data_IF_398727266014
#
_entry.id   IF_398727266014
#
_cell.length_a   1.000
_cell.length_b   1.000
_cell.length_c   1.000
_cell.angle_alpha   90.00
_cell.angle_beta   90.00
_cell.angle_gamma   90.00
#
_symmetry.space_group_name_H-M   'P 1'
#
loop_
_entity.id
_entity.type
_entity.pdbx_description
1 polymer ?
#
# COMPACT_ATOMS: atom_id res chain seq x y z
N UNK A 1 -14.62 31.45 4.87
CA UNK A 1 -14.41 30.46 3.60
C UNK A 1 -13.51 29.69 3.69
N UNK A 2 -13.71 28.59 4.44
CA UNK A 2 -12.75 27.32 4.62
C UNK A 2 -12.81 26.74 3.17
N UNK A 3 -10.75 26.83 3.54
CA UNK A 3 -10.51 25.99 2.03
C UNK A 3 -10.48 24.94 2.36
N UNK A 4 -11.13 24.02 1.12
CA UNK A 4 -10.71 22.31 0.54
C UNK A 4 -9.94 21.60 1.01
N UNK A 5 -9.92 20.36 1.70
CA UNK A 5 -8.68 19.68 1.99
C UNK A 5 -7.33 19.43 0.56
N UNK A 6 -8.22 19.94 -0.50
CA UNK A 6 -7.82 19.18 -1.94
C UNK A 6 -6.59 20.99 -2.24
N UNK A 7 -7.05 22.01 -1.58
CA UNK A 7 -6.04 23.19 -1.63
C UNK A 7 -5.00 22.92 -1.02
N UNK A 8 -4.56 21.86 -0.06
CA UNK A 8 -3.56 21.83 0.81
C UNK A 8 -2.40 20.77 0.20
N UNK A 9 -2.62 20.03 -1.03
CA UNK A 9 -1.60 19.38 -1.57
C UNK A 9 -0.48 19.89 -2.19
N UNK A 10 -0.08 20.91 -2.29
CA UNK A 10 0.92 21.93 -3.11
C UNK A 10 2.29 21.59 -1.86
N UNK A 11 1.98 22.04 -0.77
CA UNK A 11 3.01 22.25 0.26
C UNK A 11 3.57 21.06 0.56
N UNK A 12 2.97 19.68 1.36
CA UNK A 12 3.91 18.40 1.13
C UNK A 12 4.50 18.18 0.69
N UNK A 13 4.41 17.89 -0.48
CA UNK A 13 5.36 17.57 -1.91
C UNK A 13 6.41 18.10 -2.37
N UNK A 14 6.93 19.36 -1.44
CA UNK A 14 7.83 19.73 -1.40
C UNK A 14 8.89 19.74 -0.41
N UNK A 15 8.45 19.06 0.68
CA UNK A 15 9.17 19.12 1.77
C UNK A 15 9.54 17.81 2.09
N UNK A 16 11.16 17.38 2.40
CA UNK A 16 10.96 15.93 3.36
C UNK A 16 10.15 15.47 4.70
N UNK A 17 9.95 14.06 4.76
CA UNK A 17 8.91 13.43 6.22
C UNK A 17 10.05 14.33 7.20
N UNK A 18 11.32 15.12 7.32
CA UNK A 18 11.79 15.29 8.71
C UNK A 18 11.18 17.00 8.81
N UNK A 19 11.78 17.21 7.71
CA UNK A 19 10.77 18.73 7.37
C UNK A 19 9.51 18.86 7.92
N UNK A 20 8.92 18.22 7.95
CA UNK A 20 7.34 18.60 8.20
C UNK A 20 6.98 17.90 9.71
N UNK A 21 7.84 17.09 9.70
CA UNK A 21 7.70 16.80 11.54
C UNK A 21 8.57 18.12 12.51
N UNK A 22 9.46 18.68 11.28
CA UNK A 22 10.21 19.40 12.65
C UNK A 22 9.51 21.01 12.39
N UNK A 23 8.57 20.98 11.39
CA UNK A 23 7.54 21.91 11.67
C UNK A 23 6.53 21.97 12.51
N UNK A 24 5.84 20.76 12.65
CA UNK A 24 4.76 20.40 13.60
C UNK A 24 5.65 20.63 15.01
N UNK A 25 6.57 20.25 15.32
CA UNK A 25 7.29 20.78 16.34
C UNK A 25 7.56 22.17 16.77
N UNK A 26 7.98 22.79 15.53
CA UNK A 26 7.82 24.09 15.73
C UNK A 26 6.76 24.93 15.99
N UNK A 27 5.13 24.40 15.90
CA UNK A 27 4.19 24.69 15.56
C UNK A 27 4.07 24.88 17.35
N UNK A 28 4.19 23.43 17.80
CA UNK A 28 4.14 22.93 19.51
C UNK A 28 4.80 24.70 19.88
N UNK A 29 6.06 24.63 20.04
CA UNK A 29 6.74 25.54 20.32
C UNK A 29 5.94 26.99 20.13
N UNK A 30 5.63 27.57 18.91
CA UNK A 30 4.40 28.49 18.99
C UNK A 30 3.73 28.60 19.45
N UNK A 31 3.07 27.85 19.92
CA UNK A 31 1.88 27.36 20.57
C UNK A 31 1.82 28.16 22.09
N UNK A 32 2.97 27.38 22.39
CA UNK A 32 3.44 28.06 23.87
C UNK A 32 3.56 29.46 24.24
N UNK A 33 3.76 30.33 23.33
CA UNK A 33 4.25 31.81 23.35
C UNK A 33 3.25 32.43 23.91
N UNK A 34 3.51 33.58 24.94
CA UNK A 34 2.39 34.08 26.17
C UNK A 34 1.46 34.82 24.79
N UNK A 35 1.92 35.72 24.17
CA UNK A 35 0.93 36.88 23.24
C UNK A 35 1.90 37.24 22.09
N UNK A 36 0.79 37.47 21.21
CA UNK A 36 0.75 37.73 19.65
C UNK A 36 -0.42 38.89 19.46
N UNK A 37 1.00 39.40 18.20
CA UNK A 37 2.41 39.66 17.74
C UNK A 37 3.01 39.72 18.70
N UNK A 38 4.07 38.72 18.13
CA UNK A 38 5.87 38.69 18.99
C UNK A 38 6.59 38.30 17.82
N UNK A 39 7.94 38.65 18.50
CA UNK A 39 9.51 38.11 18.15
C UNK A 39 9.40 36.61 17.62
N UNK A 40 9.38 36.10 16.82
CA UNK A 40 10.03 34.66 16.62
C UNK A 40 11.14 34.29 17.37
N UNK A 41 11.86 33.27 17.93
CA UNK A 41 13.13 33.19 19.07
C UNK A 41 14.09 33.14 18.36
N UNK A 42 14.95 33.46 18.84
CA UNK A 42 16.43 33.45 18.02
C UNK A 42 16.63 32.53 16.90
N UNK A 43 16.95 32.36 15.46
CA UNK A 43 17.59 31.05 14.52
C UNK A 43 18.89 30.14 15.61
N UNK A 44 19.57 30.47 16.40
CA UNK A 44 20.27 30.21 17.92
C UNK A 44 19.43 29.34 17.73
N UNK A 45 18.49 29.75 18.78
CA UNK A 45 17.58 29.38 19.77
C UNK A 45 17.10 27.95 19.56
N UNK A 46 16.37 28.01 17.92
CA UNK A 46 15.83 27.44 17.37
C UNK A 46 16.70 26.08 16.73
N UNK A 47 17.62 26.48 16.40
CA UNK A 47 18.50 25.35 16.47
C UNK A 47 18.80 24.46 17.27
N UNK A 48 19.05 24.68 18.47
CA UNK A 48 18.67 24.30 19.84
C UNK A 48 17.85 23.58 19.95
N UNK A 49 17.02 24.02 20.21
CA UNK A 49 15.19 23.47 20.38
C UNK A 49 15.12 22.15 19.80
N UNK A 50 15.15 22.54 18.38
CA UNK A 50 14.64 21.69 17.45
C UNK A 50 15.62 20.45 16.99
N UNK A 51 17.36 20.46 17.05
CA UNK A 51 17.84 19.80 17.13
C UNK A 51 18.55 20.11 15.31
N UNK A 52 18.10 20.99 14.79
CA UNK A 52 18.44 20.78 13.22
C UNK A 52 19.62 22.06 12.93
N UNK A 53 19.74 21.97 11.64
CA UNK A 53 20.67 22.71 11.00
C UNK A 53 19.89 24.01 10.72
N UNK A 54 21.01 25.31 10.68
CA UNK A 54 20.41 26.49 10.23
C UNK A 54 19.31 26.78 9.00
N UNK A 55 20.36 26.03 7.83
CA UNK A 55 19.51 26.03 6.75
C UNK A 55 18.18 25.18 6.56
N UNK A 56 17.98 24.69 7.38
CA UNK A 56 16.82 23.84 8.28
C UNK A 56 15.94 24.93 9.26
N UNK A 57 16.43 25.48 9.70
CA UNK A 57 15.78 26.51 10.29
C UNK A 57 14.89 27.57 9.40
N UNK A 58 15.29 28.27 8.30
CA UNK A 58 15.43 29.08 7.86
C UNK A 58 14.16 28.38 6.76
N UNK A 59 13.78 26.84 6.24
CA UNK A 59 13.10 26.65 5.58
C UNK A 59 11.47 26.75 6.63
N UNK A 60 11.93 26.20 7.78
CA UNK A 60 10.92 26.24 8.62
C UNK A 60 10.20 27.65 8.89
N UNK A 61 10.97 28.78 8.58
CA UNK A 61 10.90 30.25 8.58
C UNK A 61 9.48 30.53 7.38
N UNK A 62 9.93 30.15 6.43
CA UNK A 62 10.02 30.23 5.11
C UNK A 62 8.33 29.21 4.91
N UNK A 63 8.24 28.34 5.89
CA UNK A 63 6.75 27.80 5.57
C UNK A 63 5.82 28.16 6.30
N UNK A 64 6.51 28.71 8.01
CA UNK A 64 5.61 29.97 8.31
C UNK A 64 5.11 31.11 8.03
N UNK A 65 6.16 31.18 6.97
CA UNK A 65 5.59 33.13 6.09
C UNK A 65 4.55 32.58 5.38
N UNK A 66 4.29 31.54 4.52
CA UNK A 66 3.87 30.60 3.93
C UNK A 66 2.27 30.57 4.11
N UNK A 67 2.38 29.80 5.22
CA UNK A 67 1.28 29.70 5.99
C UNK A 67 0.30 30.99 6.64
N UNK A 68 0.88 32.17 6.55
CA UNK A 68 0.88 33.31 7.24
C UNK A 68 1.01 33.41 8.88
N UNK A 69 1.13 32.59 9.15
CA UNK A 69 1.91 32.23 10.69
C UNK A 69 2.90 33.14 11.38
N UNK A 70 3.47 33.35 10.03
CA UNK A 70 4.81 34.46 10.73
C UNK A 70 4.76 35.60 9.51
N UNK A 71 5.76 36.66 9.94
CA UNK A 71 6.16 37.68 8.68
C UNK A 71 7.91 38.05 9.10
N UNK A 72 8.46 37.85 7.42
CA UNK A 72 9.86 38.34 8.16
C UNK A 72 9.71 39.79 7.48
N UNK A 73 10.64 40.71 8.17
CA UNK A 73 10.99 41.74 7.66
C UNK A 73 12.61 41.89 7.63
N UNK A 74 13.30 42.23 6.46
CA UNK A 74 14.87 41.74 6.50
C UNK A 74 14.95 40.66 7.82
N UNK A 75 16.22 41.64 8.70
CA UNK A 75 16.29 40.04 10.24
C UNK A 75 15.34 40.20 11.22
N UNK A 76 14.27 41.12 11.03
CA UNK A 76 13.35 40.76 11.88
C UNK A 76 11.95 39.82 11.77
N UNK A 77 11.89 38.80 12.30
CA UNK A 77 10.67 37.54 12.08
C UNK A 77 9.79 37.76 13.51
N UNK A 78 8.60 38.29 13.14
CA UNK A 78 7.67 38.40 14.21
C UNK A 78 6.20 37.08 13.58
N UNK A 79 5.69 36.64 15.10
CA UNK A 79 4.90 35.82 15.04
C UNK A 79 3.64 36.43 14.89
N UNK A 80 2.80 36.25 13.78
CA UNK A 80 1.39 37.07 13.80
C UNK A 80 0.29 36.97 14.13
N UNK A 81 0.11 34.92 14.38
CA UNK A 81 -1.06 34.50 14.93
C UNK A 81 -0.51 33.31 15.77
N UNK A 82 -1.25 32.49 16.50
CA UNK A 82 -1.21 31.28 16.65
C UNK A 82 -1.08 30.22 15.98
N UNK A 83 -0.71 29.11 16.13
CA UNK A 83 -0.90 27.92 14.98
C UNK A 83 -1.92 27.28 15.31
N UNK A 84 -2.93 26.76 14.72
CA UNK A 84 -4.51 26.28 14.40
C UNK A 84 -4.44 25.03 14.00
N UNK A 85 -5.22 23.91 14.30
CA UNK A 85 -4.94 22.56 13.89
C UNK A 85 -5.03 22.47 12.98
N UNK A 86 -5.52 23.38 11.93
CA UNK A 86 -5.29 23.43 10.47
C UNK A 86 -3.92 23.75 10.51
N UNK A 87 -3.00 24.24 10.45
CA UNK A 87 -1.16 24.52 9.90
C UNK A 87 -0.64 23.24 10.73
N UNK A 88 -1.16 22.28 10.90
CA UNK A 88 -0.33 21.14 11.45
C UNK A 88 -0.50 19.95 10.05
N UNK A 89 0.67 19.61 10.06
CA UNK A 89 0.80 18.29 8.83
C UNK A 89 0.36 17.14 9.84
N UNK A 90 -0.26 16.50 8.70
CA UNK A 90 -1.26 15.13 9.42
C UNK A 90 0.18 13.90 9.74
N UNK A 91 -0.13 13.07 9.90
CA UNK A 91 1.09 11.79 10.15
C UNK A 91 0.62 11.13 8.88
N UNK A 92 -0.58 11.30 8.26
CA UNK A 92 -0.26 10.75 6.58
C UNK A 92 0.81 11.96 5.70
N UNK A 93 0.34 13.12 5.45
CA UNK A 93 1.35 14.07 4.87
C UNK A 93 2.74 13.83 5.38
N UNK A 94 2.85 13.70 6.35
CA UNK A 94 4.14 13.08 6.97
C UNK A 94 4.85 11.94 6.84
N UNK A 95 4.18 10.90 6.43
CA UNK A 95 4.67 9.44 6.49
C UNK A 95 4.72 9.61 4.92
N UNK A 96 4.02 10.27 3.99
CA UNK A 96 4.01 10.41 2.56
C UNK A 96 5.46 10.77 2.18
N UNK A 97 6.70 10.24 2.19
CA UNK A 97 7.93 10.83 1.27
C UNK A 97 7.80 11.10 -0.36
N UNK A 98 8.64 11.81 -0.73
CA UNK A 98 8.36 12.04 -2.23
C UNK A 98 8.31 10.76 -3.33
N UNK A 99 9.09 9.48 -2.86
CA UNK A 99 9.15 8.39 -3.37
C UNK A 99 8.00 7.62 -3.21
N UNK A 100 7.28 7.55 -1.91
CA UNK A 100 5.99 7.43 -1.80
C UNK A 100 5.07 8.01 -2.70
N UNK A 101 5.03 8.78 -3.10
CA UNK A 101 3.74 10.19 -3.83
C UNK A 101 3.98 9.37 -5.19
N UNK A 102 5.38 9.09 -5.76
CA UNK A 102 5.76 8.81 -6.72
C UNK A 102 5.39 7.36 -7.14
N UNK A 103 5.32 6.52 -6.08
CA UNK A 103 5.06 4.80 -6.34
C UNK A 103 3.43 5.15 -6.36
N UNK A 104 2.62 6.08 -5.40
CA UNK A 104 1.62 5.75 -5.82
C UNK A 104 0.92 6.26 -7.32
N UNK A 105 1.51 7.12 -7.48
CA UNK A 105 1.45 7.39 -8.72
C UNK A 105 1.36 6.45 -9.98
N UNK A 106 2.74 5.81 -9.94
CA UNK A 106 3.19 5.04 -10.59
C UNK A 106 1.88 3.33 -10.79
N UNK A 107 2.10 3.09 -9.20
CA UNK A 107 0.63 2.23 -9.11
C UNK A 107 -0.36 2.45 -9.50
N UNK A 108 -0.85 3.79 -9.83
CA UNK A 108 -2.03 3.90 -10.62
C UNK A 108 -2.00 4.00 -11.83
N UNK A 109 -0.87 4.01 -12.76
CA UNK A 109 -1.26 3.55 -13.88
C UNK A 109 -0.89 2.51 -14.59
N UNK A 110 -0.42 1.85 -13.50
CA UNK A 110 -0.32 0.24 -13.63
C UNK A 110 -1.62 -0.16 -13.23
N UNK A 111 -2.47 0.53 -12.44
CA UNK A 111 -3.72 -0.44 -12.17
C UNK A 111 -5.27 0.60 -12.90
N UNK A 112 -4.60 1.25 -13.92
CA UNK A 112 -5.40 2.47 -15.25
C UNK A 112 -4.94 1.32 -16.62
N UNK A 113 -4.18 0.65 -16.58
CA UNK A 113 -3.37 0.23 -17.63
C UNK A 113 -2.69 1.18 -18.81
N UNK A 114 -2.37 2.37 -17.82
CA UNK A 114 -1.63 3.26 -18.92
C UNK A 114 -0.23 2.65 -18.60
N UNK A 115 -0.06 1.49 -17.68
CA UNK A 115 1.33 0.78 -18.22
C UNK A 115 0.91 -0.69 -18.38
N UNK A 116 1.31 -1.58 -19.35
CA UNK A 116 0.32 -2.76 -19.38
C UNK A 116 1.42 -3.72 -19.13
N UNK A 117 0.86 -5.09 -18.87
CA UNK A 117 2.04 -6.25 -18.78
C UNK A 117 2.80 -6.27 -20.10
N UNK A 118 3.86 -5.98 -20.44
CA UNK A 118 4.83 -6.40 -21.60
C UNK A 118 5.36 -5.10 -21.76
N UNK A 119 5.05 -3.82 -21.09
CA UNK A 119 5.81 -2.30 -21.17
C UNK A 119 7.12 -2.34 -21.14
N UNK A 120 7.93 -1.58 -21.60
CA UNK A 120 8.85 -1.13 -21.45
C UNK A 120 9.25 0.13 -21.20
N UNK A 121 9.63 0.85 -20.57
CA UNK A 121 10.36 2.00 -20.00
C UNK A 121 11.47 2.45 -19.44
N UNK A 122 11.93 3.70 -19.82
CA UNK A 122 12.95 4.13 -18.73
C UNK A 122 12.25 5.14 -17.78
N UNK A 123 13.58 5.23 -16.64
CA UNK A 123 13.19 5.52 -15.28
C UNK A 123 12.97 7.80 -15.91
N UNK A 124 13.84 7.95 -16.98
CA UNK A 124 13.34 9.39 -17.37
C UNK A 124 11.81 9.43 -17.57
N UNK A 125 11.60 8.27 -19.22
CA UNK A 125 10.47 8.95 -19.40
C UNK A 125 8.91 9.08 -18.27
N UNK A 126 8.94 8.16 -17.04
CA UNK A 126 8.40 7.69 -16.67
C UNK A 126 8.24 8.91 -15.48
N UNK A 127 9.64 9.57 -15.02
CA UNK A 127 9.57 10.48 -14.20
C UNK A 127 8.79 11.29 -14.92
N UNK A 128 9.17 11.69 -16.43
CA UNK A 128 8.19 13.02 -17.08
C UNK A 128 6.55 12.55 -17.13
N UNK A 129 6.45 11.83 -16.99
CA UNK A 129 5.01 11.42 -17.26
C UNK A 129 4.28 11.49 -15.52
N UNK A 130 5.33 11.22 -14.39
CA UNK A 130 4.56 11.36 -13.46
C UNK A 130 4.70 13.08 -12.31
N UNK A 131 5.29 13.84 -13.18
CA UNK A 131 5.89 15.18 -12.66
C UNK A 131 6.86 14.99 -11.78
N UNK A 132 7.74 14.39 -11.86
CA UNK A 132 8.92 13.67 -10.88
C UNK A 132 10.65 13.61 -11.02
N UNK A 133 11.79 13.72 -10.49
CA UNK A 133 12.87 13.74 -11.12
C UNK A 133 13.07 12.33 -10.88
N UNK A 134 14.32 11.67 -11.44
CA UNK A 134 14.80 10.20 -12.46
C UNK A 134 15.12 9.58 -10.80
N UNK A 135 15.43 10.44 -10.02
CA UNK A 135 15.98 9.69 -8.59
C UNK A 135 14.97 9.39 -7.79
N UNK A 136 13.73 10.27 -7.53
CA UNK A 136 12.63 9.56 -6.54
C UNK A 136 11.90 8.59 -7.69
N UNK A 137 11.92 8.56 -8.96
CA UNK A 137 11.53 7.62 -9.86
C UNK A 137 11.64 6.70 -9.49
N UNK A 138 13.26 6.41 -9.56
CA UNK A 138 13.99 5.30 -9.40
C UNK A 138 13.95 4.73 -8.17
N UNK A 139 13.58 5.06 -6.56
CA UNK A 139 13.51 4.62 -5.91
C UNK A 139 12.22 3.97 -5.57
N UNK A 140 11.32 4.93 -6.03
CA UNK A 140 10.06 4.35 -6.03
C UNK A 140 9.88 3.26 -6.81
N UNK A 141 10.30 2.97 -8.05
CA UNK A 141 10.85 1.70 -8.82
C UNK A 141 10.96 0.64 -7.78
N UNK A 142 12.15 1.08 -7.23
CA UNK A 142 12.83 -0.28 -6.65
C UNK A 142 11.64 -0.81 -5.56
N UNK A 143 11.08 0.11 -5.25
CA UNK A 143 10.03 -0.36 -4.04
C UNK A 143 8.84 -1.23 -4.55
N UNK A 144 8.41 -0.81 -5.65
CA UNK A 144 7.39 -1.65 -6.76
C UNK A 144 8.03 -2.90 -7.18
N UNK A 145 9.12 -2.98 -7.46
CA UNK A 145 9.90 -3.95 -7.95
C UNK A 145 10.19 -4.79 -6.84
N UNK A 146 10.24 -4.94 -5.71
CA UNK A 146 9.72 -5.95 -4.45
C UNK A 146 8.60 -6.50 -4.90
N UNK A 147 7.45 -6.14 -5.10
CA UNK A 147 6.72 -7.06 -5.35
C UNK A 147 6.31 -8.16 -6.63
N UNK A 148 7.41 -7.94 -7.72
CA UNK A 148 7.70 -8.84 -8.80
C UNK A 148 6.63 -7.93 -10.03
N UNK A 149 5.42 -6.75 -9.85
CA UNK A 149 5.42 -6.67 -10.72
C UNK A 149 6.26 -5.82 -11.68
N UNK A 150 7.06 -5.32 -11.87
CA UNK A 150 8.01 -4.41 -12.64
C UNK A 150 9.78 -5.31 -12.03
N UNK A 151 9.69 -5.50 -13.36
CA UNK A 151 11.19 -6.13 -13.46
C UNK A 151 12.41 -5.20 -13.86
N UNK A 152 13.63 -4.80 -13.20
CA UNK A 152 14.71 -4.20 -13.74
C UNK A 152 15.85 -5.28 -15.01
N UNK A 153 15.87 -4.95 -16.43
CA UNK A 153 16.70 -5.85 -16.38
C UNK A 153 18.59 -4.87 -16.53
N UNK A 154 19.53 -5.83 -16.80
CA UNK A 154 20.82 -5.40 -16.27
C UNK A 154 20.95 -4.23 -18.00
N UNK A 155 21.32 -2.84 -17.56
CA UNK A 155 21.93 -1.67 -18.48
C UNK A 155 20.20 -2.15 -19.51
N UNK A 156 19.06 -2.34 -19.30
CA UNK A 156 17.94 -2.07 -19.86
C UNK A 156 16.90 -1.15 -18.80
N UNK A 157 15.82 -1.09 -20.01
CA UNK A 157 14.38 -0.03 -19.60
C UNK A 157 13.91 -1.46 -18.33
N UNK A 158 12.85 -0.70 -17.75
CA UNK A 158 12.09 -1.44 -16.55
C UNK A 158 11.19 -2.29 -17.56
N UNK A 159 10.45 -3.33 -17.10
CA UNK A 159 9.65 -4.20 -18.06
C UNK A 159 8.82 -4.13 -17.01
N UNK A 160 7.30 -3.95 -17.72
CA UNK A 160 5.93 -4.38 -16.52
C UNK A 160 5.71 -5.93 -16.68
N UNK A 161 6.23 -6.99 -15.67
CA UNK A 161 6.03 -8.52 -15.44
C UNK A 161 5.21 -9.08 -16.05
N UNK A 162 5.12 -10.13 -17.41
CA UNK A 162 3.53 -10.57 -17.59
C UNK A 162 3.23 -11.81 -17.67
N UNK A 163 2.10 -11.92 -17.24
CA UNK A 163 1.78 -12.84 -16.27
C UNK A 163 1.78 -14.51 -17.28
N UNK A 164 2.73 -14.95 -17.89
CA UNK A 164 3.08 -15.89 -18.63
C UNK A 164 2.92 -17.30 -18.37
N UNK A 165 2.41 -18.35 -19.00
CA UNK A 165 1.75 -19.84 -18.39
C UNK A 165 2.94 -20.02 -16.92
N UNK A 166 4.02 -19.90 -16.99
CA UNK A 166 4.95 -20.45 -16.87
C UNK A 166 5.01 -20.00 -15.28
N UNK A 167 4.96 -18.65 -15.21
CA UNK A 167 4.11 -17.86 -14.26
C UNK A 167 3.68 -18.12 -13.27
N UNK A 168 2.33 -18.63 -14.24
CA UNK A 168 1.22 -18.53 -12.98
C UNK A 168 1.38 -20.47 -12.03
N UNK A 169 2.21 -20.77 -13.38
CA UNK A 169 2.64 -22.27 -12.53
C UNK A 169 3.38 -22.05 -11.35
N UNK A 170 4.53 -21.33 -11.57
CA UNK A 170 5.55 -20.82 -10.30
C UNK A 170 4.64 -20.61 -9.04
N UNK A 171 3.91 -19.46 -9.12
CA UNK A 171 2.91 -18.90 -8.43
C UNK A 171 1.76 -19.88 -7.72
N UNK A 172 1.18 -20.51 -8.51
CA UNK A 172 0.76 -21.44 -7.55
C UNK A 172 1.69 -22.94 -6.86
N UNK A 173 2.92 -23.17 -6.85
CA UNK A 173 3.66 -24.01 -6.76
C UNK A 173 3.95 -23.39 -4.98
N UNK A 174 4.59 -22.09 -5.40
CA UNK A 174 4.93 -21.23 -4.38
C UNK A 174 3.46 -20.82 -3.19
N UNK A 175 2.60 -20.67 -4.20
CA UNK A 175 0.78 -20.79 -2.87
C UNK A 175 0.43 -21.94 -2.25
N UNK A 176 1.01 -22.97 -2.97
CA UNK A 176 0.39 -24.31 -2.07
C UNK A 176 1.40 -24.98 -0.84
N UNK A 177 2.91 -24.35 -1.11
CA UNK A 177 3.62 -24.14 -0.26
C UNK A 177 3.41 -23.57 1.08
N UNK A 178 3.58 -22.46 0.51
CA UNK A 178 2.91 -21.49 1.53
C UNK A 178 1.86 -21.55 2.46
N UNK A 179 0.51 -21.70 1.81
CA UNK A 179 -0.78 -21.69 2.53
C UNK A 179 -0.90 -23.02 3.12
N UNK A 180 -0.07 -24.45 2.30
CA UNK A 180 0.18 -25.42 3.11
C UNK A 180 0.67 -25.48 4.81
N UNK A 181 1.51 -24.71 4.42
CA UNK A 181 2.54 -24.78 5.48
C UNK A 181 1.94 -24.02 6.28
N UNK A 182 1.27 -22.93 6.23
CA UNK A 182 0.57 -21.96 7.44
C UNK A 182 -1.29 -23.22 7.77
N UNK A 183 -1.73 -24.07 6.70
CA UNK A 183 -2.61 -24.69 7.33
C UNK A 183 -2.03 -25.91 8.15
N UNK A 184 -0.62 -26.21 7.96
CA UNK A 184 -0.21 -27.72 8.33
C UNK A 184 0.29 -26.71 10.32
N UNK A 185 0.74 -26.22 10.21
CA UNK A 185 0.95 -25.16 11.64
C UNK A 185 -0.21 -24.97 12.84
N UNK A 186 -0.92 -24.87 11.73
CA UNK A 186 -2.49 -24.38 13.46
C UNK A 186 -2.41 -25.70 13.78
N UNK A 187 -2.10 -26.99 13.45
CA UNK A 187 -2.75 -27.99 14.47
C UNK A 187 -2.17 -28.00 16.12
N UNK A 188 -1.01 -26.83 16.09
CA UNK A 188 0.04 -26.64 17.30
C UNK A 188 -0.83 -25.63 17.80
N UNK A 189 -1.62 -24.56 17.30
CA UNK A 189 -2.23 -23.56 17.89
C UNK A 189 -3.16 -24.15 18.79
N UNK A 190 -2.68 -22.96 20.07
CA UNK A 190 -3.80 -23.58 20.98
C UNK A 190 -5.41 -23.33 21.06
N UNK A 191 -6.31 -23.61 21.96
CA UNK A 191 -7.77 -23.70 21.71
C UNK A 191 -8.17 -22.00 21.62
N UNK A 192 -7.40 -21.07 23.05
CA UNK A 192 -8.07 -19.85 22.30
C UNK A 192 -7.43 -19.26 22.09
N UNK A 193 -6.61 -19.69 20.57
CA UNK A 193 -5.97 -18.70 19.92
C UNK A 193 -6.82 -17.89 19.30
N UNK A 194 -6.39 -15.88 19.55
CA UNK A 194 -7.17 -15.00 18.55
C UNK A 194 -7.63 -15.73 17.27
N UNK A 195 -6.51 -16.53 16.59
CA UNK A 195 -6.53 -16.76 14.84
C UNK A 195 -8.04 -17.59 14.65
N UNK A 196 -8.74 -18.53 16.01
CA UNK A 196 -9.88 -19.03 15.59
C UNK A 196 -11.35 -18.26 15.75
N UNK A 197 -11.10 -16.79 16.28
CA UNK A 197 -12.36 -15.75 16.14
C UNK A 197 -12.03 -14.87 14.61
N UNK A 198 -10.72 -15.02 14.45
CA UNK A 198 -10.81 -14.55 13.06
C UNK A 198 -11.22 -15.27 11.83
N UNK A 199 -10.89 -16.29 11.98
CA UNK A 199 -11.51 -17.21 11.11
C UNK A 199 -13.30 -17.31 10.98
N UNK A 200 -13.66 -17.50 12.47
CA UNK A 200 -15.17 -17.19 12.15
C UNK A 200 -16.10 -16.26 11.86
N UNK A 201 -14.90 -14.79 12.01
CA UNK A 201 -15.22 -13.45 11.12
C UNK A 201 -14.72 -13.99 9.86
N UNK A 202 -14.55 -14.46 9.30
CA UNK A 202 -14.31 -14.93 7.82
C UNK A 202 -14.90 -15.20 7.26
N UNK A 203 -15.60 -16.84 7.77
CA UNK A 203 -16.68 -17.49 7.97
C UNK A 203 -17.81 -16.52 7.53
N UNK A 204 -18.48 -15.71 8.70
CA UNK A 204 -19.55 -14.90 8.62
C UNK A 204 -19.50 -14.18 7.39
N UNK A 205 -18.41 -13.41 7.11
CA UNK A 205 -18.40 -12.75 5.97
C UNK A 205 -18.62 -13.09 5.23
N UNK A 206 -18.17 -14.18 4.28
CA UNK A 206 -18.62 -15.43 3.70
C UNK A 206 -19.45 -15.75 2.96
N UNK A 207 -20.03 -16.31 4.01
CA UNK A 207 -21.69 -16.28 4.00
C UNK A 207 -22.76 -15.16 4.41
N UNK A 208 -22.42 -13.87 4.76
CA UNK A 208 -22.82 -12.75 4.16
C UNK A 208 -23.01 -12.19 2.82
N UNK A 209 -21.41 -12.28 2.12
CA UNK A 209 -21.78 -12.31 0.43
C UNK A 209 -22.04 -13.36 0.13
N UNK A 210 -22.33 -14.22 0.07
CA UNK A 210 -23.00 -15.48 -0.33
C UNK A 210 -24.44 -15.17 -0.81
N UNK A 211 -25.25 -14.39 0.70
CA UNK A 211 -27.16 -14.22 0.50
C UNK A 211 -26.89 -12.81 -0.59
N UNK A 212 -26.01 -11.99 -1.15
CA UNK A 212 -26.08 -11.03 -1.54
C UNK A 212 -26.53 -10.94 -3.27
N UNK A 213 -27.54 -10.59 -3.73
CA UNK A 213 -27.63 -10.54 -5.18
C UNK A 213 -26.73 -10.14 -6.28
N UNK A 214 -25.58 -8.96 -5.37
CA UNK A 214 -24.72 -8.48 -5.88
C UNK A 214 -23.54 -8.28 -5.93
N UNK A 215 -22.58 -8.78 -5.57
CA UNK A 215 -21.06 -8.39 -4.84
C UNK A 215 -20.59 -7.50 -5.89
N UNK A 216 -19.69 -6.80 -5.17
CA UNK A 216 -19.02 -5.81 -5.61
C UNK A 216 -17.49 -6.34 -6.27
N UNK A 217 -16.71 -5.88 -6.97
CA UNK A 217 -15.42 -6.27 -7.31
C UNK A 217 -14.75 -6.47 -6.12
N UNK A 218 -14.56 -4.83 -5.63
CA UNK A 218 -14.11 -4.61 -4.34
C UNK A 218 -13.95 -5.38 -3.56
N UNK A 219 -15.29 -5.80 -2.90
CA UNK A 219 -15.64 -6.57 -1.86
C UNK A 219 -15.02 -8.19 -1.92
N UNK A 220 -15.31 -8.59 -3.42
CA UNK A 220 -14.71 -9.89 -3.83
C UNK A 220 -13.11 -9.91 -3.17
N UNK A 221 -12.25 -8.79 -3.40
CA UNK A 221 -10.63 -8.79 -3.55
C UNK A 221 -10.44 -8.43 -1.84
N UNK A 222 -11.22 -7.59 -1.49
CA UNK A 222 -11.07 -7.45 -0.10
C UNK A 222 -11.27 -9.21 0.98
N UNK A 223 -11.93 -9.73 0.60
CA UNK A 223 -12.15 -11.21 0.77
C UNK A 223 -11.27 -11.71 0.52
N UNK A 224 -11.06 -12.00 -0.45
CA UNK A 224 -9.91 -12.64 -1.33
C UNK A 224 -8.57 -12.53 -0.52
N UNK A 225 -8.41 -11.26 -0.26
CA UNK A 225 -7.07 -10.77 0.48
C UNK A 225 -7.22 -11.40 2.01
N UNK A 226 -8.47 -10.77 2.60
CA UNK A 226 -8.23 -11.25 3.80
C UNK A 226 -8.25 -12.58 4.27
N UNK A 227 -9.29 -13.56 3.54
CA UNK A 227 -8.64 -15.18 3.55
C UNK A 227 -7.29 -15.39 3.70
N UNK A 228 -6.56 -15.19 2.31
CA UNK A 228 -5.01 -15.70 2.01
C UNK A 228 -4.20 -14.90 3.08
N UNK A 229 -4.12 -14.23 3.34
CA UNK A 229 -3.35 -13.39 4.37
C UNK A 229 -3.80 -13.79 5.67
N UNK A 230 -5.00 -14.18 6.16
CA UNK A 230 -5.19 -14.36 8.09
C UNK A 230 -5.00 -16.19 7.92
N UNK A 231 -4.71 -16.92 6.64
CA UNK A 231 -4.48 -18.31 6.86
C UNK A 231 -2.56 -18.45 6.99
N UNK A 232 -2.18 -17.18 6.26
CA UNK A 232 -0.38 -17.06 6.36
C UNK A 232 -0.46 -16.38 7.60
N UNK A 233 -0.77 -15.81 8.18
CA UNK A 233 -0.44 -15.27 9.29
C UNK A 233 -0.72 -15.47 10.59
N UNK A 234 -2.28 -16.89 10.38
CA UNK A 234 -1.98 -17.84 11.43
C UNK A 234 -0.43 -18.88 11.43
N UNK A 235 0.86 -18.76 10.99
CA UNK A 235 1.63 -19.69 10.79
C UNK A 235 2.60 -19.14 11.89
N UNK A 236 2.38 -17.58 11.90
CA UNK A 236 3.42 -16.46 12.42
C UNK A 236 4.37 -16.94 12.43
N UNK A 237 4.80 -16.73 11.27
CA UNK A 237 6.29 -17.15 10.76
C UNK A 237 5.56 -15.54 9.86
N UNK A 238 7.15 -14.63 10.39
CA UNK A 238 6.78 -13.10 9.68
C UNK A 238 7.59 -13.30 8.32
N UNK A 239 8.51 -14.41 8.21
CA UNK A 239 8.97 -14.62 7.03
C UNK A 239 8.16 -14.67 5.67
N UNK A 240 7.63 -15.87 5.84
CA UNK A 240 6.54 -16.11 5.36
C UNK A 240 5.27 -15.19 5.17
N UNK A 241 5.13 -14.33 6.05
CA UNK A 241 3.76 -12.95 5.67
C UNK A 241 5.04 -11.98 4.48
N UNK A 242 5.84 -12.18 5.25
CA UNK A 242 6.52 -11.01 3.83
C UNK A 242 6.83 -11.35 2.68
N UNK A 243 7.01 -12.76 2.43
CA UNK A 243 7.44 -13.36 1.18
C UNK A 243 5.64 -13.28 0.28
N UNK A 244 5.07 -13.56 0.98
CA UNK A 244 3.56 -14.11 0.47
C UNK A 244 3.13 -12.33 0.55
N UNK A 245 3.34 -11.40 0.70
CA UNK A 245 2.73 -10.02 0.32
C UNK A 245 3.22 -9.87 -0.85
N UNK A 246 4.62 -10.08 -1.72
CA UNK A 246 4.64 -9.67 -2.84
C UNK A 246 3.98 -11.28 -3.91
N UNK A 247 3.88 -11.99 -3.30
CA UNK A 247 3.13 -12.69 -4.89
C UNK A 247 1.75 -12.61 -4.37
N UNK A 248 1.45 -12.20 -3.84
CA UNK A 248 -0.18 -11.80 -3.81
C UNK A 248 -0.15 -9.98 -4.21
N UNK A 249 0.55 -9.53 -4.22
CA UNK A 249 0.54 -8.41 -4.95
C UNK A 249 0.64 -8.90 -6.48
N UNK A 250 1.44 -9.10 -6.82
CA UNK A 250 1.45 -9.63 -8.15
C UNK A 250 0.06 -10.32 -8.99
N UNK A 251 -0.24 -11.51 -8.23
CA UNK A 251 -1.52 -12.00 -8.41
C UNK A 251 -2.56 -11.10 -8.98
N UNK A 252 -3.00 -10.14 -7.90
CA UNK A 252 -4.10 -8.72 -7.57
C UNK A 252 -3.54 -8.10 -8.75
N UNK A 253 -2.28 -7.29 -9.01
CA UNK A 253 -2.35 -6.81 -10.31
C UNK A 253 -2.87 -7.50 -11.63
N UNK A 254 -2.55 -8.92 -11.92
CA UNK A 254 -2.76 -9.29 -13.00
C UNK A 254 -4.43 -9.73 -13.00
N UNK A 255 -4.41 -10.29 -12.27
CA UNK A 255 -6.26 -10.78 -11.62
C UNK A 255 -7.50 -9.30 -11.59
N UNK A 256 -6.58 -7.83 -11.77
CA UNK A 256 -7.19 -6.29 -11.15
C UNK A 256 -8.47 -6.73 -12.30
N UNK A 257 -8.08 -6.72 -13.71
CA UNK A 257 -8.95 -6.86 -14.91
C UNK A 257 -9.63 -7.65 -15.40
N UNK A 258 -10.18 -8.79 -14.57
CA UNK A 258 -10.72 -9.95 -14.28
C UNK A 258 -11.98 -9.86 -13.94
N UNK A 259 -13.29 -9.75 -14.82
CA UNK A 259 -14.48 -9.95 -14.24
C UNK A 259 -14.61 -11.03 -14.20
N UNK A 260 -14.99 -11.23 -12.74
CA UNK A 260 -15.62 -12.18 -12.02
C UNK A 260 -17.42 -12.44 -12.66
N UNK A 261 -17.43 -13.13 -13.10
CA UNK A 261 -18.77 -13.50 -12.92
C UNK A 261 -19.44 -14.25 -11.98
N UNK A 262 -20.85 -13.98 -11.70
CA UNK A 262 -21.32 -14.47 -10.39
C UNK A 262 -21.22 -16.03 -10.16
N UNK A 263 -21.01 -16.64 -11.24
CA UNK A 263 -21.01 -18.37 -10.93
C UNK A 263 -19.45 -18.56 -10.18
N UNK A 264 -18.85 -17.91 -11.45
CA UNK A 264 -17.30 -18.24 -10.69
C UNK A 264 -16.99 -17.59 -8.89
N UNK A 265 -17.72 -15.88 -8.68
CA UNK A 265 -17.71 -15.54 -7.42
C UNK A 265 -18.27 -16.76 -6.03
N UNK A 266 -19.56 -17.05 -6.37
CA UNK A 266 -19.72 -18.42 -5.55
C UNK A 266 -19.32 -19.44 -5.54
N UNK A 267 -18.49 -19.66 -6.40
CA UNK A 267 -17.41 -20.98 -6.41
C UNK A 267 -16.77 -20.64 -4.94
N UNK A 268 -15.51 -19.57 -5.75
CA UNK A 268 -14.76 -19.33 -4.78
C UNK A 268 -14.78 -19.03 -3.71
N UNK A 269 -15.89 -18.18 -3.32
CA UNK A 269 -16.55 -18.08 -1.60
C UNK A 269 -16.85 -19.31 -1.47
N UNK A 270 -17.54 -20.79 -1.81
CA UNK A 270 -17.87 -21.25 -1.57
C UNK A 270 -16.86 -22.84 -1.03
N UNK A 271 -15.43 -22.64 -1.64
CA UNK A 271 -14.61 -23.14 -1.80
C UNK A 271 -13.46 -22.88 -0.43
N UNK A 272 -13.48 -21.50 -0.14
CA UNK A 272 -13.07 -20.85 1.16
C UNK A 272 -13.99 -21.34 2.18
N UNK A 273 -15.17 -21.11 2.16
CA UNK A 273 -16.11 -21.66 3.03
C UNK A 273 -15.91 -23.28 3.22
N UNK A 274 -15.16 -24.44 2.46
CA UNK A 274 -15.11 -25.35 2.82
C UNK A 274 -13.73 -25.72 3.66
N UNK A 275 -12.69 -24.77 3.07
CA UNK A 275 -11.64 -24.66 3.92
C UNK A 275 -11.76 -24.18 5.43
N UNK A 276 -12.50 -22.73 5.28
CA UNK A 276 -12.75 -22.12 6.90
C UNK A 276 -13.59 -23.54 8.11
N UNK A 277 -14.28 -23.88 7.40
CA UNK A 277 -15.25 -25.24 8.03
C UNK A 277 -14.56 -25.88 8.70
N UNK A 278 -13.64 -26.67 7.60
CA UNK A 278 -12.82 -27.70 7.83
C UNK A 278 -11.45 -27.37 9.08
N UNK A 279 -10.97 -26.10 8.71
CA UNK A 279 -10.17 -25.55 9.96
C UNK A 279 -10.67 -24.91 11.24
N UNK A 280 -12.07 -24.51 11.46
CA UNK A 280 -12.69 -24.60 12.48
C UNK A 280 -13.63 -26.16 12.97
N UNK A 281 -12.97 -27.13 12.42
CA UNK A 281 -13.87 -28.50 12.95
C UNK A 281 -12.22 -29.37 13.27
N UNK A 282 -11.24 -28.01 12.89
CA UNK A 282 -9.77 -28.86 13.18
C UNK A 282 -9.22 -29.88 12.84
N UNK A 283 -9.76 -30.18 11.48
CA UNK A 283 -9.77 -30.85 10.54
C UNK A 283 -8.61 -30.62 9.66
N UNK A 284 -7.83 -30.63 9.68
CA UNK A 284 -6.53 -29.86 9.06
C UNK A 284 -6.31 -30.92 7.61
N UNK A 285 -5.96 -32.22 7.38
CA UNK A 285 -5.81 -32.62 6.20
C UNK A 285 -7.10 -32.55 5.48
N UNK A 286 -8.02 -32.47 5.90
CA UNK A 286 -9.69 -31.71 4.49
C UNK A 286 -8.92 -30.64 4.23
N UNK A 287 -8.73 -29.17 5.02
CA UNK A 287 -8.56 -28.27 5.26
C UNK A 287 -7.34 -27.81 4.05
N UNK A 288 -6.41 -28.76 4.09
CA UNK A 288 -5.17 -28.72 3.60
C UNK A 288 -5.48 -29.33 1.97
N UNK A 289 -6.43 -30.47 1.95
CA UNK A 289 -6.76 -30.82 0.68
C UNK A 289 -7.60 -30.09 -0.20
N UNK A 290 -8.61 -29.21 0.60
CA UNK A 290 -9.34 -28.27 0.06
C UNK A 290 -8.57 -27.11 -0.29
N UNK A 291 -7.19 -26.31 0.36
CA UNK A 291 -7.01 -25.79 -0.11
C UNK A 291 -5.92 -25.84 -1.38
N UNK A 292 -5.47 -27.28 -1.81
CA UNK A 292 -4.62 -27.44 -2.59
C UNK A 292 -6.01 -27.67 -3.71
N UNK A 293 -6.85 -27.83 -4.28
CA UNK A 293 -8.06 -28.28 -5.22
C UNK A 293 -8.55 -26.42 -5.05
N UNK A 294 -8.61 -25.80 -4.05
CA UNK A 294 -8.88 -24.27 -4.38
C UNK A 294 -7.78 -23.57 -5.36
N UNK A 295 -6.64 -23.64 -4.76
CA UNK A 295 -5.37 -23.12 -5.61
C UNK A 295 -4.79 -23.71 -6.82
N UNK A 296 -5.15 -24.93 -7.58
CA UNK A 296 -5.66 -25.71 -8.41
C UNK A 296 -6.77 -24.97 -9.76
N UNK A 297 -7.79 -24.82 -9.10
CA UNK A 297 -8.83 -24.26 -9.67
C UNK A 297 -8.55 -22.66 -9.99
N UNK A 298 -7.50 -21.79 -8.78
CA UNK A 298 -6.95 -20.67 -9.18
C UNK A 298 -6.27 -20.60 -10.65
N UNK A 299 -5.35 -21.47 -10.32
CA UNK A 299 -4.07 -21.83 -11.30
C UNK A 299 -5.00 -21.85 -12.57
N UNK A 300 -6.13 -22.77 -13.18
CA UNK A 300 -6.88 -23.10 -14.25
C UNK A 300 -7.90 -21.13 -14.77
N UNK A 301 -7.74 -21.21 -13.77
CA UNK A 301 -8.76 -19.77 -13.84
C UNK A 301 -7.75 -18.73 -14.43
N UNK A 302 -6.50 -18.70 -13.79
CA UNK A 302 -5.48 -17.73 -14.42
C UNK A 302 -4.71 -17.80 -15.82
N UNK A 303 -4.75 -19.47 -16.01
CA UNK A 303 -4.29 -20.11 -17.55
C UNK A 303 -5.48 -19.65 -18.55
N UNK A 304 -6.51 -19.82 -18.26
CA UNK A 304 -7.72 -19.37 -18.90
C UNK A 304 -7.86 -17.75 -19.45
N UNK A 305 -7.95 -17.02 -18.45
CA UNK A 305 -7.78 -15.48 -18.90
C UNK A 305 -6.53 -14.81 -19.47
N UNK A 306 -5.39 -15.63 -19.03
CA UNK A 306 -4.82 -15.20 -19.89
C UNK A 306 -4.26 -15.64 -21.65
N UNK A 307 -5.06 -17.10 -21.70
CA UNK A 307 -5.63 -17.28 -23.24
C UNK A 307 -6.62 -16.26 -23.77
N UNK A 308 -7.40 -15.93 -22.92
CA UNK A 308 -8.24 -14.49 -23.38
C UNK A 308 -7.87 -13.43 -23.57
N UNK A 309 -6.94 -12.89 -23.22
CA UNK A 309 -5.70 -11.91 -23.22
C UNK A 309 -5.04 -11.32 -24.46
N UNK A 310 -4.42 -12.35 -24.40
CA UNK A 310 -3.99 -13.09 -26.02
C UNK A 310 -4.47 -12.66 -26.97
N UNK A 311 -5.08 -13.49 -27.48
CA UNK A 311 -6.68 -13.50 -28.41
C UNK A 311 -6.98 -12.05 -28.74
N UNK A 312 -6.77 -11.32 -27.37
CA UNK A 312 -7.30 -9.57 -27.60
C UNK A 312 -6.35 -8.66 -28.32
N UNK A 313 -5.33 -8.87 -27.94
CA UNK A 313 -3.90 -7.94 -28.18
C UNK A 313 -3.52 -8.41 -29.78
N UNK A 314 -3.81 -9.71 -30.25
CA UNK A 314 -3.34 -9.97 -31.53
C UNK A 314 -4.66 -9.68 -32.37
#
# INVERSE_FOLDING_TARGET
MQKTAAERMPMAKEHSKLLLKTTNRLLDILQELPEVPCGLPSVTTLIKQLNVSRTTVQKLIEILCKKGIARQDGTNKVLLRKPLPSDYFSMEEIDNSKSDIAEKQILKKLSSYELKPGDRFSELELAKKIGSNTVITREALLKIAQSGIIKKHPHQKWEVVELSPSLIDEIAAIRKLYEGYAIQTMQFAAKDDPVWNAFIQLEKRHRTLLKQSRIKLAEMRDIERAFHTTIIKASRNRFLEESYDSVFTLIFFHLWQIEYDKVKIKRVLNQHLAILEALLAKQFNTALKAMEDHLDHAKISMKHVNSLLEKKAG
#
